data_IF_205173605926
#
_entry.id   IF_205173605926
#
_cell.length_a   1.000
_cell.length_b   1.000
_cell.length_c   1.000
_cell.angle_alpha   90.00
_cell.angle_beta   90.00
_cell.angle_gamma   90.00
#
_symmetry.space_group_name_H-M   'P 1'
#
loop_
_entity.id
_entity.type
_entity.pdbx_description
1 polymer ?
#
# COMPACT_ATOMS: atom_id res chain seq x y z
N UNK A 1 -3.77 11.92 19.72
CA UNK A 1 -2.98 11.01 19.13
C UNK A 1 -3.16 9.23 19.61
N UNK A 2 -4.00 8.94 18.67
CA UNK A 2 -5.00 7.60 18.89
C UNK A 2 -4.54 5.95 18.64
N UNK A 3 -3.68 6.11 17.75
CA UNK A 3 -2.94 5.12 16.90
C UNK A 3 -1.79 4.75 17.57
N UNK A 4 -1.22 5.84 18.55
CA UNK A 4 0.02 5.66 19.20
C UNK A 4 0.20 4.58 19.91
N UNK A 5 1.74 3.91 20.28
CA UNK A 5 1.18 2.83 20.80
C UNK A 5 0.93 2.95 22.34
N UNK A 6 -0.27 2.12 23.13
CA UNK A 6 -0.63 2.29 24.29
C UNK A 6 0.67 2.59 25.59
N UNK A 7 0.46 2.52 26.21
CA UNK A 7 1.99 2.60 27.56
C UNK A 7 2.38 1.27 27.52
N UNK A 8 1.85 -0.10 27.71
CA UNK A 8 2.17 -0.93 27.06
C UNK A 8 2.21 -1.41 25.95
N UNK A 9 2.62 -0.71 24.64
CA UNK A 9 2.72 -0.92 23.52
C UNK A 9 1.36 -1.81 23.03
N UNK A 10 0.31 -1.98 23.56
CA UNK A 10 -0.68 -2.94 23.28
C UNK A 10 -1.17 -2.44 22.02
N UNK A 11 -2.02 -2.87 20.94
CA UNK A 11 -3.12 -2.71 19.82
C UNK A 11 -4.66 -2.20 20.28
N UNK A 12 -5.14 -1.07 19.93
CA UNK A 12 -6.65 -0.53 20.37
C UNK A 12 -7.46 -2.31 19.65
N UNK A 13 -8.90 -2.23 20.08
CA UNK A 13 -9.55 -3.48 19.98
C UNK A 13 -9.78 -4.04 18.86
N UNK A 14 -9.33 -5.05 18.05
CA UNK A 14 -9.54 -4.99 16.83
C UNK A 14 -10.55 -5.06 16.02
N UNK A 15 -11.76 -4.59 16.46
CA UNK A 15 -12.98 -4.56 15.58
C UNK A 15 -12.70 -2.40 15.63
N UNK A 16 -12.43 -2.17 15.91
CA UNK A 16 -11.91 -0.81 16.08
C UNK A 16 -11.63 -0.41 15.18
N UNK A 17 -9.81 -1.32 15.29
CA UNK A 17 -9.12 -1.15 13.77
C UNK A 17 -9.40 -1.21 12.46
N UNK A 18 -10.37 -2.13 11.99
CA UNK A 18 -10.88 -3.03 11.23
C UNK A 18 -12.22 -1.67 10.99
N UNK A 19 -12.65 -1.45 11.68
CA UNK A 19 -13.79 -0.29 11.40
C UNK A 19 -12.77 1.07 10.76
N UNK A 20 -11.78 1.58 11.40
CA UNK A 20 -10.99 2.50 11.13
C UNK A 20 -10.47 2.29 9.50
N UNK A 21 -9.74 1.29 9.57
CA UNK A 21 -9.14 1.06 7.99
C UNK A 21 -10.28 0.99 6.89
N UNK A 22 -11.70 0.11 7.09
CA UNK A 22 -13.05 0.60 6.35
C UNK A 22 -13.01 1.65 6.16
N UNK A 23 -12.84 3.03 7.05
CA UNK A 23 -12.89 4.28 6.96
C UNK A 23 -11.95 4.80 6.29
N UNK A 24 -10.93 4.34 6.46
CA UNK A 24 -9.70 5.11 6.15
C UNK A 24 -9.58 4.86 4.44
N UNK A 25 -9.70 3.38 3.85
CA UNK A 25 -10.37 3.00 2.12
C UNK A 25 -11.31 3.82 1.52
N UNK A 26 -12.39 4.44 2.28
CA UNK A 26 -12.88 5.43 1.81
C UNK A 26 -12.63 6.91 1.20
N UNK A 27 -11.63 7.23 1.46
CA UNK A 27 -10.75 8.24 1.47
C UNK A 27 -10.30 7.90 0.36
N UNK A 28 -10.43 8.96 -0.46
CA UNK A 28 -9.46 8.48 -2.45
C UNK A 28 -8.07 9.46 -1.88
N UNK A 29 -7.47 9.73 -2.70
CA UNK A 29 -6.06 10.54 -2.55
C UNK A 29 -6.21 11.47 -1.70
N UNK A 30 -5.71 11.83 -0.86
CA UNK A 30 -5.56 12.64 0.33
C UNK A 30 -4.32 13.54 0.12
N UNK A 31 -4.52 15.26 0.14
CA UNK A 31 -3.79 16.01 -0.02
C UNK A 31 -2.29 15.55 0.82
N UNK A 32 -1.17 16.21 0.62
CA UNK A 32 0.52 15.49 0.99
C UNK A 32 0.18 16.81 2.18
N UNK A 33 -0.16 17.97 2.56
CA UNK A 33 -0.04 18.50 3.74
C UNK A 33 -0.88 17.73 4.37
N UNK A 34 -1.95 17.95 4.24
CA UNK A 34 -2.92 17.11 5.52
C UNK A 34 -2.60 15.72 6.02
N UNK A 35 -1.71 14.90 4.95
CA UNK A 35 -1.42 13.72 5.41
C UNK A 35 -0.14 14.13 6.10
N UNK A 36 0.60 14.97 6.04
CA UNK A 36 1.80 15.10 7.14
C UNK A 36 1.27 16.11 8.21
N UNK A 37 0.39 17.12 8.52
CA UNK A 37 -0.01 17.61 9.63
C UNK A 37 -1.16 16.68 10.01
N UNK A 38 -2.16 15.71 9.76
CA UNK A 38 -2.64 14.84 10.69
C UNK A 38 -1.85 13.44 11.34
N UNK A 39 -0.41 13.72 11.14
CA UNK A 39 0.40 12.18 11.40
C UNK A 39 -0.01 11.06 11.27
N UNK A 40 -1.34 10.99 10.52
CA UNK A 40 -1.80 9.38 10.23
C UNK A 40 -0.88 8.41 9.16
N UNK A 41 -0.14 9.05 8.78
CA UNK A 41 0.77 8.13 7.82
C UNK A 41 1.55 7.33 8.75
N UNK A 42 2.15 8.07 10.36
CA UNK A 42 3.23 7.14 10.95
C UNK A 42 1.82 6.03 11.54
N UNK A 43 0.68 6.76 12.06
CA UNK A 43 0.19 5.72 12.95
C UNK A 43 -0.07 4.50 11.81
N UNK A 44 -0.74 4.33 10.23
CA UNK A 44 -0.88 3.80 9.76
C UNK A 44 0.35 2.50 9.66
N UNK A 45 1.61 3.02 9.27
CA UNK A 45 2.88 2.41 9.58
C UNK A 45 3.47 1.47 10.41
N UNK A 46 3.09 1.87 11.91
CA UNK A 46 2.92 1.53 12.74
C UNK A 46 1.96 0.00 12.99
N UNK A 47 0.63 0.37 12.91
CA UNK A 47 -0.28 -0.68 12.83
C UNK A 47 0.21 -2.03 12.13
N UNK A 48 0.67 -1.73 10.57
CA UNK A 48 1.33 -2.36 9.63
C UNK A 48 2.61 -3.34 10.33
N UNK A 49 3.11 -2.72 10.67
CA UNK A 49 4.82 -3.06 11.45
C UNK A 49 4.01 -4.22 12.85
N UNK A 50 3.54 -3.58 13.47
CA UNK A 50 2.73 -4.39 14.64
C UNK A 50 2.88 -5.83 14.40
N UNK A 51 3.53 -6.61 15.61
CA UNK A 51 3.73 -8.04 15.32
C UNK A 51 2.58 -8.93 15.42
N UNK A 52 1.20 -8.34 16.47
CA UNK A 52 -0.23 -8.46 16.95
C UNK A 52 -1.49 -8.23 16.14
N UNK A 53 -0.77 -7.79 14.62
CA UNK A 53 -2.18 -7.02 13.90
C UNK A 53 -2.19 -8.49 12.59
N UNK A 54 -3.38 -8.30 12.18
CA UNK A 54 -3.79 -9.70 11.24
C UNK A 54 -3.11 -9.29 9.82
N UNK A 55 -3.14 -10.81 9.72
CA UNK A 55 -2.75 -10.34 8.07
C UNK A 55 -3.24 -10.01 7.15
N UNK A 56 -4.75 -10.08 7.60
CA UNK A 56 -5.76 -9.41 6.53
C UNK A 56 -5.59 -7.71 6.70
N UNK A 57 -5.25 -7.36 7.32
CA UNK A 57 -5.45 -5.73 8.13
C UNK A 57 -4.11 -5.30 7.59
N UNK A 58 -3.52 -6.28 7.59
CA UNK A 58 -1.91 -5.65 7.27
C UNK A 58 -1.84 -5.30 5.58
N UNK A 59 -2.58 -5.96 4.41
CA UNK A 59 -2.51 -6.26 3.46
C UNK A 59 -3.54 -4.61 3.33
N UNK A 60 -4.48 -5.17 4.03
CA UNK A 60 -5.34 -3.28 3.87
C UNK A 60 -4.66 -1.98 4.24
N UNK A 61 -3.66 -2.15 4.80
CA UNK A 61 -2.94 -0.65 5.01
C UNK A 61 -1.89 -0.71 4.28
N UNK A 62 -1.11 -1.31 3.70
CA UNK A 62 -0.29 -1.26 3.09
C UNK A 62 -0.51 -0.87 1.72
N UNK A 63 -2.35 -1.29 1.24
CA UNK A 63 -2.75 -0.53 -0.20
C UNK A 63 -3.05 0.89 0.47
N UNK A 64 -3.63 1.37 1.55
CA UNK A 64 -3.80 2.35 1.96
C UNK A 64 -2.08 3.48 1.97
N UNK A 65 -1.67 2.86 2.54
CA UNK A 65 0.03 3.57 2.39
C UNK A 65 0.29 3.97 1.66
N UNK A 66 0.33 2.80 0.11
CA UNK A 66 0.94 3.33 -0.93
C UNK A 66 -0.06 4.77 -1.62
N UNK A 67 -0.92 4.54 -2.10
CA UNK A 67 -2.11 5.08 -2.53
C UNK A 67 -2.03 6.42 -2.11
N UNK A 68 -1.49 6.51 -0.72
CA UNK A 68 -1.24 7.75 -0.02
C UNK A 68 -0.16 8.49 -0.43
N UNK A 69 1.20 7.88 -0.27
CA UNK A 69 2.12 7.77 -0.55
C UNK A 69 2.35 8.34 -1.94
N UNK A 70 2.37 7.82 -3.08
CA UNK A 70 2.39 7.80 -4.54
C UNK A 70 2.29 9.14 -4.89
N UNK A 71 1.25 10.09 -4.92
CA UNK A 71 1.12 11.10 -5.21
C UNK A 71 2.31 12.03 -4.48
N UNK A 72 2.68 12.00 -3.41
CA UNK A 72 3.93 12.44 -2.63
C UNK A 72 5.07 12.49 -3.20
N UNK A 73 5.46 11.00 -3.50
CA UNK A 73 6.74 10.76 -4.13
C UNK A 73 6.90 10.35 -5.67
N UNK A 74 5.20 11.09 -6.33
CA UNK A 74 5.57 11.21 -7.88
C UNK A 74 6.23 9.42 -8.36
N UNK A 75 5.70 8.31 -7.52
CA UNK A 75 5.76 7.29 -8.27
C UNK A 75 4.76 6.56 -9.00
N UNK A 76 5.01 6.27 -9.91
CA UNK A 76 4.80 5.25 -11.02
C UNK A 76 4.29 4.07 -10.45
N UNK A 77 3.29 3.23 -10.91
CA UNK A 77 2.71 2.35 -10.44
C UNK A 77 3.52 0.81 -10.01
N UNK A 78 4.16 0.78 -8.87
CA UNK A 78 4.58 -0.53 -7.88
C UNK A 78 3.99 -1.80 -8.01
N UNK A 79 4.63 -2.56 -8.64
CA UNK A 79 4.59 -3.97 -9.43
C UNK A 79 4.96 -4.88 -8.25
N UNK A 80 5.20 -4.48 -6.93
CA UNK A 80 5.53 -5.31 -5.56
C UNK A 80 4.28 -5.66 -4.92
N UNK A 81 3.50 -4.93 -4.29
CA UNK A 81 2.01 -4.88 -4.02
C UNK A 81 1.17 -6.70 -4.67
N UNK A 82 1.06 -6.83 -5.18
CA UNK A 82 0.65 -7.56 -5.98
C UNK A 82 0.83 -8.95 -5.13
N UNK A 83 -0.71 -9.83 -4.46
CA UNK A 83 -0.74 -11.17 -3.99
C UNK A 83 -0.06 -12.00 -5.15
N UNK A 84 0.35 -13.12 -4.46
CA UNK A 84 0.96 -14.08 -5.19
C UNK A 84 -0.69 -14.33 -6.52
N UNK A 85 -1.82 -14.61 -5.78
CA UNK A 85 -2.77 -14.23 -6.79
C UNK A 85 -2.90 -14.04 -7.96
N UNK A 86 -3.25 -12.46 -7.71
CA UNK A 86 -2.87 -11.36 -8.36
C UNK A 86 -1.85 -11.26 -9.50
N UNK A 87 -0.85 -11.82 -8.84
CA UNK A 87 0.34 -11.98 -9.92
C UNK A 87 0.18 -13.15 -11.07
N UNK A 88 -0.48 -14.09 -10.29
CA UNK A 88 -1.06 -14.99 -11.64
C UNK A 88 -1.93 -14.49 -12.09
N UNK A 89 -2.94 -13.95 -11.74
CA UNK A 89 -4.25 -13.14 -12.85
C UNK A 89 -3.71 -12.21 -13.92
N UNK A 90 -2.31 -11.43 -13.52
CA UNK A 90 -1.62 -10.73 -14.10
C UNK A 90 -0.85 -11.68 -15.57
N UNK A 91 -0.38 -12.70 -14.74
CA UNK A 91 0.67 -13.42 -16.02
C UNK A 91 -0.23 -14.01 -16.94
N UNK A 92 -1.71 -14.51 -16.49
CA UNK A 92 -2.91 -14.80 -17.28
C UNK A 92 -3.18 -13.95 -18.69
N UNK A 93 -3.29 -13.11 -17.67
CA UNK A 93 -3.99 -11.39 -18.49
C UNK A 93 -2.84 -10.95 -19.28
N UNK A 94 -2.08 -10.71 -19.00
CA UNK A 94 -0.66 -10.90 -20.05
C UNK A 94 -0.16 -11.98 -21.24
N UNK A 95 -0.38 -13.04 -20.45
CA UNK A 95 -0.50 -14.22 -21.76
C UNK A 95 -1.56 -14.13 -22.93
N UNK A 96 -2.73 -13.72 -22.59
CA UNK A 96 -3.69 -13.57 -23.15
C UNK A 96 -3.61 -12.06 -24.22
N UNK A 97 -3.24 -11.55 -23.66
CA UNK A 97 -2.77 -9.74 -24.20
C UNK A 97 -1.51 -10.10 -25.42
N UNK A 98 -0.44 -10.99 -24.58
CA UNK A 98 0.88 -11.09 -25.64
C UNK A 98 0.19 -11.88 -27.04
N UNK A 99 -0.62 -12.97 -26.46
CA UNK A 99 -1.68 -13.71 -27.80
C UNK A 99 -2.08 -13.19 -28.90
N UNK A 100 -2.70 -11.91 -27.85
CA UNK A 100 -3.53 -11.11 -29.43
C UNK A 100 -2.60 -9.83 -29.83
N UNK A 101 -1.71 -9.27 -29.10
CA UNK A 101 -0.19 -8.66 -29.50
C UNK A 101 0.50 -9.69 -30.66
N UNK A 102 0.69 -10.42 -30.62
CA UNK A 102 1.11 -10.99 -31.23
C UNK A 102 0.87 -11.52 -32.97
N UNK A 103 -0.60 -11.27 -33.06
CA UNK A 103 -1.32 -11.07 -34.19
C UNK A 103 -1.63 -9.17 -34.70
N UNK A 104 -0.92 -8.67 -33.42
CA UNK A 104 -0.95 -6.91 -34.07
C UNK A 104 0.06 -6.06 -33.79
N UNK A 105 1.17 -6.78 -33.85
CA UNK A 105 3.06 -6.52 -34.04
C UNK A 105 3.37 -4.83 -33.50
N UNK A 106 3.43 -4.50 -32.19
CA UNK A 106 3.52 -3.83 -31.55
C UNK A 106 4.55 -3.58 -30.47
N UNK A 107 5.77 -3.02 -30.36
CA UNK A 107 6.59 -3.27 -29.15
C UNK A 107 6.34 -2.36 -28.03
N UNK A 108 6.79 -2.84 -26.55
CA UNK A 108 6.80 -1.93 -25.15
C UNK A 108 8.60 -2.09 -24.54
N UNK A 109 8.28 -0.28 -24.68
CA UNK A 109 9.76 0.07 -23.86
C UNK A 109 9.61 -0.10 -22.18
N UNK A 110 10.49 -0.79 -21.73
CA UNK A 110 11.14 -1.04 -20.29
C UNK A 110 11.85 0.09 -19.41
N UNK A 111 10.99 0.55 -18.39
CA UNK A 111 11.42 1.34 -17.27
C UNK A 111 12.24 0.55 -15.92
N UNK A 112 13.03 0.92 -15.48
CA UNK A 112 13.86 0.35 -14.13
C UNK A 112 12.91 0.68 -12.77
N UNK A 113 13.40 -0.61 -12.12
CA UNK A 113 13.29 -0.25 -10.46
C UNK A 113 13.83 0.07 -10.16
N UNK A 114 13.49 0.92 -8.96
CA UNK A 114 14.37 1.80 -8.04
C UNK A 114 13.87 1.79 -6.43
N UNK A 115 14.72 0.95 -5.85
CA UNK A 115 14.18 0.83 -4.54
C UNK A 115 14.27 1.95 -3.77
N UNK A 116 13.03 2.42 -3.00
CA UNK A 116 12.48 3.80 -1.93
C UNK A 116 13.85 3.38 -0.81
N UNK A 117 13.65 4.53 -0.32
CA UNK A 117 14.70 4.66 0.50
C UNK A 117 14.25 5.47 1.92
N UNK A 118 13.79 4.76 2.53
CA UNK A 118 13.02 5.39 3.92
C UNK A 118 13.59 4.55 5.12
N UNK A 119 15.04 4.97 5.12
CA UNK A 119 16.27 4.94 6.30
C UNK A 119 15.56 5.45 7.93
N UNK A 120 15.38 4.78 8.76
CA UNK A 120 15.17 4.88 10.13
C UNK A 120 16.02 5.60 10.30
N UNK A 121 16.08 7.10 10.99
CA UNK A 121 16.96 7.57 12.46
C UNK A 121 16.15 7.47 13.72
N UNK A 122 16.50 7.19 14.74
CA UNK A 122 15.94 7.21 16.55
C UNK A 122 14.52 7.23 16.44
#
# INVERSE_FOLDING_TARGET
DWLSPLPDKSLPNIKIREALIKILQQFGTINADALRDSGIGRSLMYLYKHPRETKENKIKLIKIIHDWARPIFNLDTDYKLLTREERLQRDVDQATLKRQTSLTGKPKNRSADVDLPFSSDG
#
